data_IF_925499004991
#
_entry.id   IF_925499004991
#
_cell.length_a   1.000
_cell.length_b   1.000
_cell.length_c   1.000
_cell.angle_alpha   90.00
_cell.angle_beta   90.00
_cell.angle_gamma   90.00
#
_symmetry.space_group_name_H-M   'P 1'
#
loop_
_entity.id
_entity.type
_entity.pdbx_description
1 polymer ?
#
# COMPACT_ATOMS: atom_id res chain seq x y z
N UNK A 1 5.97 -2.05 -14.71
CA UNK A 1 6.34 -2.20 -13.27
C UNK A 1 7.37 -3.31 -13.34
N UNK A 2 8.12 -3.16 -12.25
CA UNK A 2 9.31 -4.02 -11.20
C UNK A 2 8.31 -4.75 -10.48
N UNK A 3 8.24 -5.79 -10.04
CA UNK A 3 7.57 -6.36 -8.85
C UNK A 3 8.70 -6.15 -7.85
N UNK A 4 8.27 -6.05 -6.37
CA UNK A 4 9.68 -6.11 -5.64
C UNK A 4 8.89 -7.18 -4.88
N UNK A 5 10.29 -7.20 -3.65
CA UNK A 5 10.05 -8.71 -3.20
C UNK A 5 9.76 -8.02 -1.73
N UNK A 6 8.64 -8.06 -0.89
CA UNK A 6 7.86 -7.67 0.19
C UNK A 6 9.35 -8.46 1.45
N UNK A 7 9.46 -9.29 1.37
CA UNK A 7 10.46 -10.13 2.03
C UNK A 7 11.42 -9.24 2.29
N UNK A 8 12.03 -8.22 1.56
CA UNK A 8 13.39 -7.32 1.75
C UNK A 8 13.17 -6.51 2.82
N UNK A 9 11.94 -6.43 3.13
CA UNK A 9 11.04 -4.78 3.56
C UNK A 9 10.71 -5.56 5.12
N UNK A 10 10.78 -7.06 5.22
CA UNK A 10 10.25 -7.12 6.66
C UNK A 10 9.17 -8.17 6.08
N UNK A 11 8.20 -7.68 4.92
CA UNK A 11 6.89 -7.78 5.05
C UNK A 11 6.71 -9.63 4.66
N UNK A 12 5.61 -9.97 4.62
CA UNK A 12 4.84 -11.30 4.70
C UNK A 12 4.99 -11.68 2.76
N UNK A 13 5.53 -12.66 2.47
CA UNK A 13 5.87 -12.86 0.87
C UNK A 13 4.26 -12.80 -0.12
N UNK A 14 2.80 -13.29 0.98
CA UNK A 14 1.83 -12.65 0.23
C UNK A 14 1.54 -11.45 -0.49
N UNK A 15 2.15 -10.32 0.75
CA UNK A 15 1.69 -8.88 -0.11
C UNK A 15 2.56 -8.41 -1.95
N UNK A 16 1.67 -8.32 -2.51
CA UNK A 16 2.20 -7.76 -3.59
C UNK A 16 2.48 -5.90 -3.81
N UNK A 17 3.75 -6.16 -3.86
CA UNK A 17 4.09 -4.64 -3.86
C UNK A 17 4.94 -4.83 -5.92
N UNK A 18 5.26 -3.05 -6.26
CA UNK A 18 5.44 -2.98 -7.19
C UNK A 18 6.29 -1.49 -7.41
N UNK A 19 6.68 -1.46 -8.65
CA UNK A 19 7.06 -0.21 -8.96
C UNK A 19 7.59 0.44 -9.58
N UNK A 20 7.19 1.54 -10.09
CA UNK A 20 7.60 1.98 -11.58
C UNK A 20 8.68 2.49 -11.43
N UNK A 21 9.12 2.92 -13.29
CA UNK A 21 10.26 3.96 -13.02
C UNK A 21 10.58 5.63 -12.31
N UNK A 22 9.26 6.00 -11.74
CA UNK A 22 9.24 7.30 -10.93
C UNK A 22 9.89 6.60 -9.74
N UNK A 23 9.67 5.40 -9.36
CA UNK A 23 10.06 5.36 -7.71
C UNK A 23 8.55 5.28 -7.11
N UNK A 24 7.51 5.29 -7.79
CA UNK A 24 6.09 5.17 -6.90
C UNK A 24 6.08 3.75 -6.91
N UNK A 25 5.83 3.49 -5.37
CA UNK A 25 5.41 2.07 -5.03
C UNK A 25 4.31 1.99 -4.73
N UNK A 26 3.70 0.69 -5.47
CA UNK A 26 2.21 0.32 -5.14
C UNK A 26 2.01 -1.11 -4.37
N UNK A 27 1.11 -0.79 -3.01
CA UNK A 27 0.41 -1.65 -2.85
C UNK A 27 -0.76 -2.42 -3.67
N UNK A 28 -0.86 -3.35 -3.96
CA UNK A 28 -2.19 -3.91 -4.50
C UNK A 28 -2.69 -5.19 -3.33
N UNK A 29 -4.12 -5.13 -3.36
CA UNK A 29 -5.30 -5.56 -2.25
C UNK A 29 -5.99 -6.06 -3.23
N UNK A 30 -6.44 -6.84 -4.16
CA UNK A 30 -7.19 -8.13 -4.87
C UNK A 30 -8.60 -8.67 -3.78
N UNK A 31 -9.41 -8.22 -3.72
CA UNK A 31 -10.21 -8.81 -2.86
C UNK A 31 -11.70 -8.35 -2.88
N UNK A 32 -12.82 -8.68 -2.43
CA UNK A 32 -14.01 -8.52 -2.40
C UNK A 32 -14.77 -7.82 -1.08
N UNK A 33 -14.00 -8.10 -0.43
CA UNK A 33 -14.36 -7.56 1.18
C UNK A 33 -13.76 -6.02 1.39
N UNK A 34 -15.03 -5.42 2.09
CA UNK A 34 -13.89 -4.10 2.29
C UNK A 34 -13.00 -3.89 2.93
N UNK A 35 -12.61 -2.92 2.46
CA UNK A 35 -11.32 -2.09 3.27
C UNK A 35 -11.54 -1.39 3.98
N UNK A 36 -10.91 -2.25 5.52
CA UNK A 36 -11.43 -1.11 7.18
C UNK A 36 -10.99 -0.94 7.73
N UNK A 37 -11.04 0.13 8.42
CA UNK A 37 -9.90 0.94 9.56
C UNK A 37 -8.64 -0.05 9.91
N UNK A 38 -9.22 -1.09 10.22
CA UNK A 38 -8.25 -2.72 10.90
C UNK A 38 -7.22 -3.03 9.68
N UNK A 39 -7.58 -3.12 8.07
CA UNK A 39 -6.86 -2.78 6.55
C UNK A 39 -5.75 -2.03 6.81
N UNK A 40 -6.23 0.19 7.25
CA UNK A 40 -5.63 0.56 6.69
C UNK A 40 -4.53 1.10 7.92
N UNK A 41 -4.72 0.54 9.23
CA UNK A 41 -3.24 0.39 10.18
C UNK A 41 -2.34 -0.57 9.33
N UNK A 42 -3.24 -1.83 8.81
CA UNK A 42 -1.86 -2.46 8.68
C UNK A 42 -1.14 -1.59 7.41
N UNK A 43 -1.85 -1.25 6.45
CA UNK A 43 -1.18 -0.79 5.30
C UNK A 43 -0.12 0.31 5.25
N UNK A 44 -0.44 1.41 6.41
CA UNK A 44 0.01 2.00 6.93
C UNK A 44 1.11 1.43 7.64
N UNK A 45 1.23 0.50 8.12
CA UNK A 45 2.21 -0.42 9.08
C UNK A 45 3.53 -0.87 7.77
N UNK A 46 2.90 -1.15 6.56
CA UNK A 46 3.61 -2.16 5.40
C UNK A 46 4.57 -0.59 4.72
N UNK A 47 3.82 0.41 4.56
CA UNK A 47 4.06 1.90 4.00
C UNK A 47 5.04 2.18 4.51
N UNK A 48 5.26 2.23 6.15
CA UNK A 48 5.96 2.71 6.94
C UNK A 48 7.85 1.59 6.75
N UNK A 49 7.39 0.25 6.70
CA UNK A 49 8.26 -0.55 6.71
C UNK A 49 9.15 -0.33 5.08
N UNK A 50 8.32 -0.01 4.05
CA UNK A 50 8.76 0.27 2.71
C UNK A 50 9.87 1.28 2.92
N UNK A 51 9.40 2.18 3.53
CA UNK A 51 9.81 3.83 3.48
C UNK A 51 10.99 3.30 4.01
N UNK A 52 11.31 3.46 5.31
CA UNK A 52 12.83 3.01 5.90
C UNK A 52 13.77 2.93 4.96
N UNK A 53 13.43 2.09 3.84
CA UNK A 53 14.33 1.51 2.90
C UNK A 53 14.29 2.75 1.92
N UNK A 54 13.00 2.65 1.27
CA UNK A 54 12.71 3.40 -0.26
C UNK A 54 12.02 4.82 0.09
N UNK A 55 13.33 5.84 1.15
CA UNK A 55 12.70 7.18 2.08
C UNK A 55 11.98 8.03 0.61
N UNK A 56 12.37 7.77 -0.35
CA UNK A 56 12.09 9.21 -1.32
C UNK A 56 11.05 8.76 -2.24
N UNK A 57 10.18 7.91 -2.18
CA UNK A 57 9.25 7.28 -2.79
C UNK A 57 7.69 7.67 -2.42
N UNK A 58 7.25 7.49 -3.25
CA UNK A 58 5.61 7.99 -3.19
C UNK A 58 5.01 6.53 -2.80
N UNK A 59 4.10 6.12 -1.88
CA UNK A 59 2.95 4.69 -1.88
C UNK A 59 1.63 5.11 -2.05
N UNK A 60 1.38 4.04 -2.83
CA UNK A 60 0.21 3.83 -3.47
C UNK A 60 -0.70 2.80 -2.99
N UNK A 61 -1.91 2.73 -2.92
CA UNK A 61 -3.12 1.58 -2.43
C UNK A 61 -3.61 1.02 -3.95
N UNK A 62 -3.01 0.33 -4.33
CA UNK A 62 -4.05 -0.07 -5.92
C UNK A 62 -4.96 -1.28 -5.04
N UNK A 63 -6.37 -0.91 -5.04
CA UNK A 63 -7.38 -2.01 -4.63
C UNK A 63 -8.84 -1.85 -5.72
N UNK A 64 -9.20 -3.47 -6.03
CA UNK A 64 -10.59 -3.42 -6.67
C UNK A 64 -11.65 -3.56 -5.63
N UNK A 65 -11.04 -3.55 -4.22
CA UNK A 65 -12.25 -3.45 -2.77
C UNK A 65 -13.05 -1.93 -2.85
N UNK A 66 -13.69 -1.45 -2.19
CA UNK A 66 -14.46 -0.74 -2.11
C UNK A 66 -13.59 0.01 -0.39
N UNK A 67 -13.22 0.84 -0.19
CA UNK A 67 -12.80 1.47 1.14
C UNK A 67 -13.58 2.38 2.10
N UNK A 68 -13.32 1.86 3.31
CA UNK A 68 -14.24 2.63 4.32
C UNK A 68 -13.47 4.23 4.49
N UNK A 69 -15.01 4.54 4.55
CA UNK A 69 -14.46 6.62 4.32
C UNK A 69 -13.77 7.05 5.65
N UNK A 70 -13.82 6.18 6.27
CA UNK A 70 -12.75 6.77 7.64
C UNK A 70 -11.40 6.38 6.92
N UNK A 71 -11.35 4.98 6.74
CA UNK A 71 -9.76 4.67 6.53
C UNK A 71 -9.65 5.22 4.79
N UNK A 72 -10.09 5.79 4.05
CA UNK A 72 -9.56 6.93 3.21
C UNK A 72 -9.19 8.11 3.69
N UNK A 73 -9.75 8.84 4.54
CA UNK A 73 -9.36 9.45 5.49
C UNK A 73 -7.93 9.88 6.21
N UNK A 74 -7.86 8.44 7.08
CA UNK A 74 -6.79 7.89 7.63
C UNK A 74 -5.44 7.83 6.35
N UNK A 75 -5.55 6.95 5.79
CA UNK A 75 -4.55 6.66 4.79
C UNK A 75 -3.92 8.11 3.77
N UNK A 76 -5.35 8.86 3.48
CA UNK A 76 -4.46 10.28 2.79
C UNK A 76 -3.88 11.04 3.62
N UNK A 77 -4.33 11.08 5.05
CA UNK A 77 -3.62 11.59 6.34
C UNK A 77 -2.09 11.23 6.47
N UNK A 78 -2.04 10.03 5.98
CA UNK A 78 -0.20 9.41 5.88
C UNK A 78 0.48 9.58 5.07
N UNK A 79 -0.69 10.01 3.85
CA UNK A 79 0.48 9.99 2.80
C UNK A 79 0.31 8.93 1.43
N UNK A 80 -0.74 8.26 1.88
CA UNK A 80 -1.14 7.32 0.91
C UNK A 80 -1.95 7.48 0.12
N UNK A 81 -2.02 7.30 -1.32
CA UNK A 81 -2.96 7.67 -2.28
C UNK A 81 -3.84 6.44 -2.63
N UNK A 82 -4.67 6.40 -2.51
CA UNK A 82 -5.73 5.37 -3.44
C UNK A 82 -5.77 5.35 -4.50
N UNK A 83 -5.86 4.15 -5.66
CA UNK A 83 -5.99 4.36 -6.59
C UNK A 83 -7.16 3.24 -6.93
N UNK A 84 -7.98 3.23 -8.13
CA UNK A 84 -8.74 1.81 -8.34
C UNK A 84 -8.06 0.83 -9.08
N UNK A 85 -8.09 -0.10 -8.94
CA UNK A 85 -7.50 -1.12 -9.99
C UNK A 85 -7.88 -0.81 -11.30
#
# INVERSE_FOLDING_TARGET
MKKLDPRKYGLSPRIKLSQNIKREIFLEIDRKSRVVMKDGLRIFDIAEKVKETEQQSSFFLITSAPVCSKTKLYLKGKNIIIKPK
#
